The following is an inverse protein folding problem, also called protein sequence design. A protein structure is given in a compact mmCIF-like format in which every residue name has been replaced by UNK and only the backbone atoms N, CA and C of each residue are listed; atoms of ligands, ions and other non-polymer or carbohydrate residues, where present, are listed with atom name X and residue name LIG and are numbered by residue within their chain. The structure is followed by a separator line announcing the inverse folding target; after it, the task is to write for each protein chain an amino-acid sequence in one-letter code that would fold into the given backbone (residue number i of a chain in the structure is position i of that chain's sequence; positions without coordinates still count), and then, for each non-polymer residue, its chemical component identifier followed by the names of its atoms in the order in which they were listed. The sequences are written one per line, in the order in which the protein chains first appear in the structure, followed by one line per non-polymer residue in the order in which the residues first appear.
data_IF_850616278463
#
_entry.id   IF_850616278463
#
_cell.length_a   1.000
_cell.length_b   1.000
_cell.length_c   1.000
_cell.angle_alpha   90.00
_cell.angle_beta   90.00
_cell.angle_gamma   90.00
#
_symmetry.space_group_name_H-M   'P 1'
#
loop_
_entity.id
_entity.type
_entity.pdbx_description
1 polymer ?
#
# COMPACT_ATOMS: atom_id res chain seq x y z
N UNK A 1 -16.41 6.67 -16.57
CA UNK A 1 -15.25 5.93 -16.01
C UNK A 1 -15.47 5.81 -14.59
N UNK A 2 -15.07 4.74 -14.00
CA UNK A 2 -14.77 3.88 -12.59
C UNK A 2 -14.02 5.36 -11.79
N UNK A 3 -14.35 5.08 -10.66
CA UNK A 3 -13.42 6.19 -9.38
C UNK A 3 -11.92 5.14 -9.67
N UNK A 4 -11.80 4.05 -9.85
CA UNK A 4 -10.79 3.59 -9.74
C UNK A 4 -10.02 3.69 -11.00
N UNK A 5 -10.57 3.52 -12.39
CA UNK A 5 -10.09 3.66 -13.33
C UNK A 5 -9.33 5.67 -13.42
N UNK A 6 -10.19 5.90 -13.18
CA UNK A 6 -9.37 7.91 -13.10
C UNK A 6 -7.87 7.83 -12.37
N UNK A 7 -8.32 6.84 -11.05
CA UNK A 7 -7.25 7.01 -9.84
C UNK A 7 -5.70 6.43 -10.58
N UNK A 8 -5.85 5.21 -11.60
CA UNK A 8 -4.71 4.75 -11.85
C UNK A 8 -4.31 5.32 -13.26
N UNK A 9 -5.18 6.10 -13.91
CA UNK A 9 -4.73 7.10 -14.68
C UNK A 9 -3.73 8.03 -14.09
N UNK A 10 -4.25 8.77 -13.21
CA UNK A 10 -3.97 10.01 -12.38
C UNK A 10 -2.36 9.30 -11.81
N UNK A 11 -2.08 8.09 -11.68
CA UNK A 11 -1.37 7.70 -10.93
C UNK A 11 -0.03 7.22 -12.38
N UNK A 12 -0.24 7.14 -13.43
CA UNK A 12 0.44 7.36 -14.38
C UNK A 12 1.18 8.06 -14.91
N UNK A 13 -0.15 9.31 -14.95
CA UNK A 13 0.39 10.49 -15.33
C UNK A 13 1.35 10.88 -14.44
N UNK A 14 1.17 10.89 -12.66
CA UNK A 14 1.78 11.24 -11.96
C UNK A 14 3.27 10.36 -11.89
N UNK A 15 3.11 9.31 -12.25
CA UNK A 15 4.65 9.21 -12.54
C UNK A 15 5.85 9.12 -13.63
N UNK A 16 4.61 9.69 -14.24
CA UNK A 16 5.66 10.53 -16.00
C UNK A 16 6.00 11.79 -15.45
N UNK A 17 5.54 12.55 -14.57
CA UNK A 17 5.71 14.30 -14.32
C UNK A 17 5.91 14.11 -13.04
N UNK A 18 6.26 13.32 -12.39
CA UNK A 18 6.96 13.56 -10.88
C UNK A 18 7.75 13.91 -10.82
N UNK A 19 9.28 14.23 -11.50
CA UNK A 19 10.17 15.18 -11.42
C UNK A 19 10.09 16.53 -11.85
N UNK A 20 8.85 16.97 -12.57
CA UNK A 20 8.35 18.24 -12.61
C UNK A 20 7.24 18.70 -11.80
N UNK A 21 7.18 18.16 -10.95
CA UNK A 21 5.79 18.50 -9.69
C UNK A 21 6.25 18.97 -8.31
N UNK A 22 5.62 20.11 -7.91
CA UNK A 22 6.20 20.73 -7.12
C UNK A 22 5.30 19.98 -5.58
N UNK A 23 4.12 19.39 -6.00
CA UNK A 23 3.30 19.09 -5.14
C UNK A 23 4.13 17.76 -4.23
N UNK A 24 4.22 18.27 -2.41
CA UNK A 24 4.98 17.24 -2.00
C UNK A 24 4.31 15.79 -1.44
N UNK A 25 2.60 15.85 -1.39
CA UNK A 25 2.19 14.56 -0.89
C UNK A 25 1.24 14.33 -1.92
N UNK A 26 1.04 13.09 -2.15
CA UNK A 26 0.22 12.61 -3.01
C UNK A 26 -0.71 11.67 -2.46
N UNK A 27 -2.23 11.49 -2.43
CA UNK A 27 -3.31 10.81 -1.56
C UNK A 27 -3.96 9.99 -3.02
N UNK A 28 -3.81 8.61 -2.25
CA UNK A 28 -4.77 7.52 -4.04
C UNK A 28 -5.82 6.87 -3.18
N UNK A 29 -6.96 6.86 -3.43
CA UNK A 29 -8.31 6.50 -2.80
C UNK A 29 -8.48 5.60 -4.15
N UNK A 30 -9.47 4.59 -3.52
CA UNK A 30 -10.15 3.73 -4.73
C UNK A 30 -8.82 2.97 -5.77
N UNK A 31 -7.66 3.30 -5.75
CA UNK A 31 -6.66 3.02 -6.88
C UNK A 31 -7.20 1.59 -7.13
N UNK A 32 -6.97 0.43 -6.31
CA UNK A 32 -6.74 -0.82 -6.33
C UNK A 32 -8.22 -1.35 -6.67
N UNK A 33 -9.70 -0.57 -6.89
CA UNK A 33 -10.92 -0.99 -6.95
C UNK A 33 -10.89 -1.54 -8.60
N UNK A 34 -11.08 -3.05 -8.44
CA UNK A 34 -11.59 -3.73 -9.89
C UNK A 34 -10.49 -4.04 -10.73
N UNK A 35 -9.16 -3.79 -9.67
CA UNK A 35 -8.14 -5.09 -10.18
C UNK A 35 -7.35 -6.04 -9.10
N UNK A 36 -6.83 -7.05 -9.35
CA UNK A 36 -6.04 -8.00 -8.29
C UNK A 36 -4.93 -8.77 -8.77
N UNK A 37 -4.61 -9.57 -7.85
CA UNK A 37 -3.09 -10.05 -8.51
C UNK A 37 -2.02 -9.41 -8.61
N UNK A 38 -1.72 -9.92 -10.12
CA UNK A 38 -0.20 -9.48 -10.94
C UNK A 38 -0.47 -7.83 -11.33
N UNK A 39 -2.04 -7.46 -11.55
CA UNK A 39 -2.16 -5.93 -11.71
C UNK A 39 -1.95 -4.89 -10.62
N UNK A 40 -2.61 -5.57 -9.37
CA UNK A 40 -1.93 -5.03 -7.93
C UNK A 40 -0.64 -4.58 -7.45
N UNK A 41 0.28 -5.63 -8.32
CA UNK A 41 1.61 -5.64 -7.62
C UNK A 41 2.32 -4.20 -8.82
N UNK A 42 1.41 -4.16 -10.19
CA UNK A 42 2.61 -3.37 -10.64
C UNK A 42 1.92 -2.02 -10.42
N UNK A 43 0.89 -1.78 -10.30
CA UNK A 43 0.08 -0.65 -9.62
C UNK A 43 0.94 -0.18 -8.06
N UNK A 44 1.50 -0.72 -7.21
CA UNK A 44 1.61 -0.62 -6.12
C UNK A 44 3.57 -0.23 -6.46
N UNK A 45 4.21 -1.64 -7.18
CA UNK A 45 5.56 -1.01 -8.03
C UNK A 45 5.42 0.56 -8.50
N UNK A 46 4.54 1.17 -9.23
CA UNK A 46 4.88 2.68 -9.43
C UNK A 46 4.46 3.37 -8.22
N UNK A 47 3.90 3.25 -7.56
CA UNK A 47 3.63 3.98 -6.35
C UNK A 47 4.93 3.99 -5.42
N UNK A 48 5.88 3.00 -5.43
CA UNK A 48 6.89 2.62 -4.62
C UNK A 48 7.67 3.68 -5.48
N UNK A 49 7.75 4.12 -6.65
CA UNK A 49 8.91 4.84 -7.94
C UNK A 49 8.54 6.41 -7.79
N UNK A 50 6.97 6.74 -6.97
CA UNK A 50 7.03 8.01 -6.74
C UNK A 50 7.30 8.49 -5.47
N UNK A 51 7.21 7.59 -4.32
CA UNK A 51 7.61 7.81 -3.43
C UNK A 51 9.19 8.38 -2.71
N UNK A 52 10.27 8.20 -4.23
CA UNK A 52 11.15 8.32 -3.83
C UNK A 52 11.56 9.75 -4.10
N UNK A 53 10.35 11.12 -4.47
CA UNK A 53 9.96 12.07 -4.66
C UNK A 53 9.30 12.91 -3.94
N UNK A 54 7.94 11.86 -3.43
CA UNK A 54 6.80 12.51 -2.86
C UNK A 54 6.12 11.65 -1.60
N UNK A 55 5.96 11.93 -0.64
CA UNK A 55 5.08 11.45 0.46
C UNK A 55 3.98 10.56 -0.34
N UNK A 56 3.68 9.36 -0.64
CA UNK A 56 2.15 8.80 -0.96
C UNK A 56 1.28 8.25 0.19
N UNK A 57 0.41 8.75 0.38
CA UNK A 57 -0.63 8.20 1.04
C UNK A 57 -1.28 7.39 -0.02
N UNK A 58 -1.91 5.84 0.37
CA UNK A 58 -2.61 5.05 -0.27
C UNK A 58 -3.55 4.41 0.72
N UNK A 59 -5.08 4.30 0.36
CA UNK A 59 -6.22 3.71 0.96
C UNK A 59 -6.25 2.49 -0.13
N UNK A 60 -6.05 0.85 0.62
CA UNK A 60 -6.16 0.27 -0.41
C UNK A 60 -6.55 -0.98 1.10
N UNK A 61 -7.13 -2.22 -0.01
CA UNK A 61 -7.75 -3.38 0.83
C UNK A 61 -6.81 -4.95 -0.14
N UNK A 62 -6.02 -4.39 -0.49
CA UNK A 62 -5.12 -5.17 -1.70
C UNK A 62 -3.67 -5.67 -0.47
N UNK A 63 -3.73 -6.86 -0.10
CA UNK A 63 -2.34 -7.01 0.33
C UNK A 63 -0.77 -6.76 -0.35
N UNK A 64 -1.44 -6.80 -1.64
CA UNK A 64 0.12 -7.11 -2.35
C UNK A 64 -0.02 -5.24 -2.45
N UNK A 65 -0.71 -4.52 -1.86
CA UNK A 65 -0.16 -3.15 -2.45
C UNK A 65 0.13 -2.45 -1.00
N UNK A 66 -0.61 -3.35 0.14
CA UNK A 66 -0.63 -2.74 1.71
C UNK A 66 1.29 -2.99 1.92
N UNK A 67 1.47 -4.59 1.79
CA UNK A 67 2.64 -5.09 1.82
C UNK A 67 4.17 -3.93 1.29
N UNK A 68 3.43 -3.38 0.60
CA UNK A 68 4.57 -2.26 -0.07
C UNK A 68 5.09 -0.74 0.64
N UNK A 69 4.27 -0.74 1.84
CA UNK A 69 3.84 0.72 2.57
C UNK A 69 5.13 0.41 3.20
N UNK A 70 5.96 1.93 3.48
CA UNK A 70 7.28 1.83 4.73
C UNK A 70 6.70 1.85 6.10
N UNK A 71 5.30 2.40 6.07
CA UNK A 71 4.62 2.82 6.79
C UNK A 71 2.61 2.52 7.15
N UNK A 72 2.61 1.51 8.05
CA UNK A 72 0.71 0.90 7.87
C UNK A 72 0.23 1.55 8.86
N UNK A 73 -0.81 2.00 8.91
CA UNK A 73 -1.84 2.53 9.53
C UNK A 73 -3.28 1.33 9.41
N UNK A 74 -3.66 1.50 10.29
CA UNK A 74 -4.88 0.64 9.87
C UNK A 74 -6.07 1.72 10.90
N UNK A 75 -7.28 1.63 10.06
CA UNK A 75 -8.40 2.32 10.30
C UNK A 75 -9.72 1.51 10.82
N UNK A 76 -10.46 1.10 11.96
CA UNK A 76 -10.91 0.70 12.26
C UNK A 76 -12.11 1.89 12.79
N UNK A 77 -13.09 1.46 12.38
CA UNK A 77 -14.57 2.01 13.13
C UNK A 77 -15.53 1.62 13.97
N UNK A 78 -15.35 1.78 15.34
CA UNK A 78 -16.33 1.05 16.17
C UNK A 78 -17.58 2.25 16.47
N UNK A 79 -18.84 0.70 16.61
CA UNK A 79 -19.95 1.73 16.20
C UNK A 79 -20.94 0.87 17.98
N UNK A 80 -21.26 1.74 18.47
CA UNK A 80 -21.88 1.65 20.26
C UNK A 80 -23.49 1.18 19.95
N UNK A 81 -24.10 1.84 18.80
CA UNK A 81 -25.43 2.19 18.85
C UNK A 81 -25.69 3.34 18.83
N UNK A 82 -24.82 4.35 19.79
CA UNK A 82 -25.10 5.78 19.60
C UNK A 82 -24.64 6.85 19.07
N UNK A 83 -23.03 6.42 18.63
CA UNK A 83 -21.67 7.00 18.02
C UNK A 83 -21.13 6.07 17.64
N UNK A 84 -20.52 6.35 16.20
CA UNK A 84 -19.62 6.01 15.59
C UNK A 84 -17.76 6.71 15.57
N UNK A 85 -17.27 6.21 16.24
CA UNK A 85 -15.92 6.71 16.28
C UNK A 85 -14.82 5.80 15.27
N UNK A 86 -14.04 6.49 14.80
CA UNK A 86 -13.23 6.40 14.21
C UNK A 86 -11.68 6.33 14.81
N UNK A 87 -10.96 5.30 14.88
CA UNK A 87 -9.55 5.23 15.32
C UNK A 87 -8.81 4.79 14.40
N UNK A 88 -7.49 5.49 14.73
CA UNK A 88 -6.50 5.17 13.44
C UNK A 88 -5.03 5.06 14.74
N UNK A 89 -4.71 3.84 13.74
CA UNK A 89 -3.09 3.95 14.79
C UNK A 89 -2.23 3.23 13.51
N UNK A 90 -0.46 3.33 13.64
CA UNK A 90 0.48 2.79 13.12
C UNK A 90 0.81 1.50 13.34
N UNK A 91 0.68 0.50 12.72
CA UNK A 91 1.00 -0.98 13.22
C UNK A 91 2.35 -1.14 13.48
N UNK A 92 2.66 -1.96 14.01
CA UNK A 92 4.19 -2.25 14.29
C UNK A 92 4.33 -3.93 13.45
N UNK A 93 5.65 -4.46 12.90
CA UNK A 93 5.68 -4.87 11.59
C UNK A 93 5.29 -5.98 12.07
N UNK A 94 5.21 -7.13 13.11
CA UNK A 94 4.56 -7.99 13.41
C UNK A 94 2.70 -8.03 13.56
N UNK A 95 1.93 -6.85 13.45
CA UNK A 95 0.83 -6.39 13.47
C UNK A 95 0.26 -6.61 11.77
N UNK A 96 2.05 -6.02 11.51
CA UNK A 96 1.54 -6.03 9.90
C UNK A 96 1.33 -7.22 9.14
N UNK A 97 2.23 -8.20 9.79
CA UNK A 97 2.40 -9.64 9.33
C UNK A 97 0.81 -10.51 9.55
N UNK A 98 0.45 -10.28 10.92
CA UNK A 98 -1.34 -10.48 11.41
C UNK A 98 -1.99 -9.89 10.18
N UNK A 99 -2.21 -8.47 10.21
CA UNK A 99 -3.33 -7.80 9.59
C UNK A 99 -3.07 -8.02 7.91
N UNK A 100 -1.84 -8.45 7.17
CA UNK A 100 -2.15 -8.80 5.63
C UNK A 100 -2.61 -10.32 5.67
N UNK A 101 -2.15 -11.16 6.49
CA UNK A 101 -2.47 -12.57 6.65
C UNK A 101 -4.30 -12.55 6.46
N UNK A 102 -4.72 -11.68 7.17
CA UNK A 102 -6.51 -11.36 7.54
C UNK A 102 -7.17 -10.67 6.15
N UNK A 103 -6.22 -10.06 5.51
CA UNK A 103 -6.57 -9.41 4.46
C UNK A 103 -6.37 -10.40 3.20
N UNK A 104 -5.75 -11.74 3.34
CA UNK A 104 -5.54 -12.55 2.39
C UNK A 104 -6.66 -13.83 2.57
N UNK A 105 -6.57 -14.06 3.95
CA UNK A 105 -7.66 -15.32 4.01
C UNK A 105 -8.71 -14.83 4.48
N UNK A 106 -9.12 -13.68 5.48
CA UNK A 106 -10.32 -13.18 6.33
C UNK A 106 -10.16 -13.65 7.08
N UNK A 107 -11.05 -14.21 8.34
CA UNK A 107 -10.65 -14.25 9.69
C UNK A 107 -9.85 -15.37 10.38
N UNK A 108 -9.71 -16.25 9.16
CA UNK A 108 -9.35 -17.69 10.05
C UNK A 108 -7.78 -18.07 10.40
N UNK A 109 -6.97 -16.45 10.04
CA UNK A 109 -5.70 -16.57 10.39
C UNK A 109 -4.77 -17.74 10.28
N UNK A 110 -4.78 -18.41 9.12
CA UNK A 110 -3.97 -19.54 9.17
C UNK A 110 -2.26 -19.47 9.00
N UNK A 111 -1.50 -19.96 9.58
CA UNK A 111 -0.35 -19.72 9.56
C UNK A 111 0.55 -20.13 8.35
N UNK A 112 0.15 -20.17 7.59
CA UNK A 112 0.15 -19.88 5.66
C UNK A 112 0.18 -18.86 5.35
N UNK A 113 -1.20 -18.11 5.54
CA UNK A 113 -1.41 -16.81 5.03
C UNK A 113 -0.35 -15.65 5.91
N UNK A 114 -0.03 -15.99 7.31
CA UNK A 114 0.84 -15.42 8.07
C UNK A 114 2.09 -15.50 7.41
N UNK A 115 2.43 -16.33 7.04
CA UNK A 115 4.06 -16.64 6.32
C UNK A 115 4.15 -15.87 5.04
N UNK A 116 3.60 -16.12 4.34
CA UNK A 116 2.89 -15.36 3.13
C UNK A 116 2.94 -14.28 3.12
N UNK A 117 2.40 -13.58 4.23
CA UNK A 117 2.32 -12.13 4.70
C UNK A 117 3.63 -11.67 4.60
N UNK A 118 4.19 -12.10 5.35
CA UNK A 118 5.81 -12.15 6.01
C UNK A 118 6.72 -12.43 4.82
N UNK A 119 6.55 -13.41 4.19
CA UNK A 119 7.08 -13.31 2.47
C UNK A 119 7.19 -11.62 1.76
N UNK A 120 5.90 -11.34 1.51
CA UNK A 120 5.64 -10.11 0.78
C UNK A 120 5.67 -9.26 1.49
N UNK A 121 6.12 -8.86 2.92
CA UNK A 121 6.25 -7.78 3.42
C UNK A 121 8.28 -7.86 3.35
N UNK A 122 8.74 -8.72 3.22
CA UNK A 122 10.49 -8.91 3.22
C UNK A 122 10.75 -8.86 2.03
N UNK A 123 10.21 -9.70 0.90
CA UNK A 123 10.64 -9.09 -0.54
C UNK A 123 10.08 -8.35 -0.57
N UNK A 124 9.91 -6.75 -0.44
CA UNK A 124 9.08 -5.29 -0.58
C UNK A 124 10.42 -4.95 -0.20
N UNK A 125 10.85 -4.98 1.40
CA UNK A 125 11.86 -4.27 1.78
C UNK A 125 13.49 -4.32 1.36
N UNK A 126 13.45 -5.98 0.66
CA UNK A 126 14.67 -6.07 -0.16
C UNK A 126 14.60 -5.57 -1.25
N UNK A 127 13.48 -5.40 -2.12
CA UNK A 127 13.61 -4.78 -3.24
C UNK A 127 14.22 -3.05 -2.89
N UNK A 128 13.41 -2.52 -2.15
CA UNK A 128 13.30 -1.41 -1.84
C UNK A 128 15.11 -0.90 -1.20
N UNK A 129 15.66 -1.96 -0.56
CA UNK A 129 16.90 -1.41 -0.33
C UNK A 129 18.16 -2.08 -1.39
N UNK A 130 17.42 -2.60 -1.96
CA UNK A 130 18.23 -2.77 -3.68
C UNK A 130 18.64 -1.59 -4.43
N UNK A 131 17.40 -0.94 -4.78
CA UNK A 131 16.98 0.41 -4.98
C UNK A 131 17.56 1.34 -4.72
N UNK A 132 17.75 1.38 -3.38
CA UNK A 132 18.10 3.12 -2.69
C UNK A 132 19.41 2.59 -2.93
N UNK A 133 20.44 1.85 -2.81
CA UNK A 133 21.70 1.34 -3.29
C UNK A 133 22.21 1.27 -4.53
N UNK A 134 21.15 1.40 -5.39
CA UNK A 134 21.36 2.11 -6.82
C UNK A 134 21.45 3.00 -7.24
N UNK A 135 20.62 3.81 -6.41
CA UNK A 135 20.30 5.25 -6.73
C UNK A 135 21.62 6.38 -5.81
N UNK A 136 22.34 5.49 -5.11
CA UNK A 136 23.46 6.03 -4.29
C UNK A 136 24.96 5.51 -5.10
N UNK A 137 24.63 5.21 -6.39
CA UNK A 137 26.01 4.78 -6.83
C UNK A 137 26.26 5.86 -8.51
N UNK A 138 24.71 6.73 -8.45
CA UNK A 138 25.06 7.74 -9.51
C UNK A 138 24.90 9.19 -8.95
#
# INVERSE_FOLDING_TARGET
ASGGEMSRIMLAFKAIAARADSIPTLIFDEIDTGISGRIASVVGGKMVNISDSHQVLCVTHLPQIAALADAHFMVEKTDDGEHTKTDMRRLSLEERYTYLARMMDGADNSSLAYEHARELITASEDSKAHRRNSLCRN
#
